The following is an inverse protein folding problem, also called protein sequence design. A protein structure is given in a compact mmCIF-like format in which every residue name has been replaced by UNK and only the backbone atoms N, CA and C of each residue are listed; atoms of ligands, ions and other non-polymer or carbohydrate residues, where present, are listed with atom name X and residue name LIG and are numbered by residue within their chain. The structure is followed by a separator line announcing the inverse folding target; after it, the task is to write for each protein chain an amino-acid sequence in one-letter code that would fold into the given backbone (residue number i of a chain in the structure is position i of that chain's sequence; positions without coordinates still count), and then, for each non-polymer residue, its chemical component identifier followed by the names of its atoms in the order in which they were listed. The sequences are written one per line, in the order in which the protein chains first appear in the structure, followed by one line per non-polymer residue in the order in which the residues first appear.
data_IF_062792646720
#
_entry.id   IF_062792646720
#
_cell.length_a   1.000
_cell.length_b   1.000
_cell.length_c   1.000
_cell.angle_alpha   90.00
_cell.angle_beta   90.00
_cell.angle_gamma   90.00
#
_symmetry.space_group_name_H-M   'P 1'
#
loop_
_entity.id
_entity.type
_entity.pdbx_description
1 polymer ?
#
# COMPACT_ATOMS: atom_id res chain seq x y z
N UNK A 1 26.23 12.70 -12.62
CA UNK A 1 25.82 11.22 -13.82
C UNK A 1 26.99 10.99 -14.40
N UNK A 2 26.73 9.38 -14.12
CA UNK A 2 27.95 8.64 -14.40
C UNK A 2 27.29 7.13 -14.42
N UNK A 3 28.60 6.80 -14.82
CA UNK A 3 27.81 4.87 -14.83
C UNK A 3 27.80 4.31 -13.39
N UNK A 4 26.71 3.63 -13.49
CA UNK A 4 26.70 3.01 -12.15
C UNK A 4 27.49 1.81 -11.91
N UNK A 5 28.20 1.99 -10.77
CA UNK A 5 29.56 1.15 -10.66
C UNK A 5 28.93 -0.39 -9.91
N UNK A 6 27.94 -0.25 -9.03
CA UNK A 6 26.94 -1.82 -8.75
C UNK A 6 24.95 -1.26 -9.00
N UNK A 7 24.90 -2.71 -8.35
CA UNK A 7 23.50 -2.70 -8.58
C UNK A 7 22.88 -1.97 -7.59
N UNK A 8 22.88 -1.27 -6.89
CA UNK A 8 22.79 -0.16 -5.87
C UNK A 8 22.30 0.65 -6.43
N UNK A 9 23.97 1.23 -7.02
CA UNK A 9 23.98 2.91 -7.80
C UNK A 9 23.15 2.59 -8.71
N UNK A 10 22.34 1.34 -9.77
CA UNK A 10 21.73 1.26 -10.88
C UNK A 10 19.89 1.27 -10.70
N UNK A 11 20.04 0.83 -9.17
CA UNK A 11 18.13 0.73 -8.57
C UNK A 11 18.37 2.21 -8.26
N UNK A 12 19.32 3.16 -7.74
CA UNK A 12 19.04 4.45 -7.58
C UNK A 12 18.87 5.58 -8.59
N UNK A 13 19.98 4.50 -9.43
CA UNK A 13 19.13 5.70 -10.83
C UNK A 13 18.16 5.57 -11.52
N UNK A 14 17.58 4.17 -11.33
CA UNK A 14 16.42 4.18 -12.09
C UNK A 14 15.11 4.60 -11.28
N UNK A 15 15.24 4.93 -9.69
CA UNK A 15 14.26 5.29 -8.82
C UNK A 15 14.78 6.93 -9.57
N UNK A 16 15.63 7.42 -9.70
CA UNK A 16 15.23 9.08 -10.05
C UNK A 16 14.73 9.65 -11.35
N UNK A 17 15.04 8.41 -12.22
CA UNK A 17 14.85 8.15 -13.65
C UNK A 17 13.34 8.00 -14.14
N UNK A 18 13.09 7.00 -12.88
CA UNK A 18 11.53 6.61 -13.36
C UNK A 18 10.38 7.86 -12.47
N UNK A 19 10.90 8.51 -11.44
CA UNK A 19 10.22 9.81 -11.08
C UNK A 19 10.66 10.70 -11.79
N UNK A 20 11.63 10.84 -11.92
CA UNK A 20 11.58 12.01 -13.22
C UNK A 20 10.27 11.84 -14.64
N UNK A 21 10.85 10.74 -15.42
CA UNK A 21 9.94 10.66 -16.46
C UNK A 21 8.48 10.40 -16.05
N UNK A 22 8.46 9.66 -15.19
CA UNK A 22 6.66 10.02 -14.91
C UNK A 22 6.31 11.35 -14.80
N UNK A 23 7.09 12.11 -14.80
CA UNK A 23 6.66 13.95 -14.26
C UNK A 23 6.41 14.23 -12.83
N UNK A 24 6.76 13.23 -11.83
CA UNK A 24 6.98 13.78 -10.30
C UNK A 24 8.13 14.61 -10.37
N UNK A 25 7.99 15.21 -8.99
CA UNK A 25 8.98 16.12 -8.04
C UNK A 25 10.06 15.33 -7.51
N UNK A 26 11.49 15.76 -7.44
CA UNK A 26 12.34 14.88 -6.47
C UNK A 26 11.79 14.95 -5.42
N UNK A 27 10.87 15.53 -4.72
CA UNK A 27 10.61 16.07 -3.68
C UNK A 27 9.26 14.88 -3.31
N UNK A 28 8.48 14.46 -4.26
CA UNK A 28 7.31 13.89 -4.21
C UNK A 28 7.89 12.42 -3.45
N UNK A 29 7.62 11.97 -2.48
CA UNK A 29 7.74 10.85 -1.54
C UNK A 29 6.99 9.70 -2.29
N UNK A 30 8.04 9.32 -3.54
CA UNK A 30 7.31 8.13 -4.01
C UNK A 30 8.40 6.69 -3.72
N UNK A 31 7.58 5.93 -3.94
CA UNK A 31 8.49 4.40 -3.40
C UNK A 31 8.02 3.36 -4.89
N UNK A 32 9.09 3.15 -5.39
CA UNK A 32 8.76 1.69 -6.44
C UNK A 32 8.35 0.75 -5.84
N UNK A 33 7.49 0.09 -6.51
CA UNK A 33 7.38 -1.24 -5.80
C UNK A 33 7.37 -2.00 -6.97
N UNK A 34 8.47 -3.30 -6.36
CA UNK A 34 8.98 -4.34 -7.10
C UNK A 34 8.59 -6.20 -6.51
N UNK A 35 8.33 -6.87 -7.51
CA UNK A 35 8.16 -7.13 -8.45
C UNK A 35 6.63 -6.30 -8.83
N UNK A 36 6.45 -6.16 -10.18
CA UNK A 36 5.33 -5.13 -10.69
C UNK A 36 4.22 -6.22 -11.14
N UNK A 37 3.86 -7.45 -10.89
CA UNK A 37 2.93 -7.97 -11.68
C UNK A 37 1.55 -7.48 -12.24
N UNK A 38 1.66 -7.78 -13.44
CA UNK A 38 -0.32 -7.22 -14.15
C UNK A 38 -1.27 -7.47 -12.93
N UNK A 39 -1.96 -6.52 -12.25
CA UNK A 39 -3.56 -6.86 -12.06
C UNK A 39 -4.24 -7.61 -13.14
N UNK A 40 -4.63 -8.75 -13.05
CA UNK A 40 -5.26 -9.97 -13.16
C UNK A 40 -6.82 -9.54 -13.15
N UNK A 41 -8.05 -9.31 -14.31
CA UNK A 41 -8.82 -9.22 -13.38
C UNK A 41 -9.50 -10.27 -12.93
N UNK A 42 -10.98 -10.64 -12.62
CA UNK A 42 -11.32 -11.74 -12.00
C UNK A 42 -12.05 -11.54 -10.34
N UNK A 43 -12.68 -12.41 -9.48
CA UNK A 43 -13.08 -12.05 -8.55
C UNK A 43 -12.38 -11.80 -7.38
N UNK A 44 -10.95 -11.94 -7.73
CA UNK A 44 -9.78 -11.52 -6.91
C UNK A 44 -9.12 -9.80 -7.20
N UNK A 45 -9.69 -9.46 -8.09
CA UNK A 45 -8.84 -8.28 -8.97
C UNK A 45 -8.82 -7.02 -8.18
N UNK A 46 -9.58 -6.82 -7.28
CA UNK A 46 -10.24 -5.61 -5.96
C UNK A 46 -9.42 -6.12 -4.83
N UNK A 47 -8.83 -7.40 -4.38
CA UNK A 47 -8.42 -7.94 -3.04
C UNK A 47 -6.51 -7.55 -3.64
N UNK A 48 -6.82 -8.19 -5.22
CA UNK A 48 -5.02 -8.04 -5.30
C UNK A 48 -4.53 -6.45 -5.24
N UNK A 49 -5.63 -5.34 -5.96
CA UNK A 49 -5.58 -4.00 -5.88
C UNK A 49 -5.14 -3.63 -4.22
N UNK A 50 -6.19 -3.46 -3.30
CA UNK A 50 -6.13 -3.05 -2.10
C UNK A 50 -5.12 -3.93 -1.26
N UNK A 51 -4.32 -4.84 -1.83
CA UNK A 51 -3.44 -5.28 -0.83
C UNK A 51 -2.49 -4.24 -1.09
N UNK A 52 -1.95 -3.42 -2.20
CA UNK A 52 -1.00 -2.52 -2.41
C UNK A 52 -1.41 -1.48 -1.37
N UNK A 53 -2.72 -0.66 -0.87
CA UNK A 53 -3.00 -0.31 0.06
C UNK A 53 -3.01 -0.06 1.41
N UNK A 54 -3.18 -1.79 1.51
CA UNK A 54 -3.08 -2.09 2.74
C UNK A 54 -1.93 -2.57 3.25
N UNK A 55 -0.97 -2.03 2.45
CA UNK A 55 0.95 -2.37 3.13
C UNK A 55 0.73 -1.04 3.52
N UNK A 56 1.79 -0.97 4.77
CA UNK A 56 2.41 -0.12 5.30
C UNK A 56 4.01 -0.29 4.88
N UNK A 57 3.99 1.21 3.98
CA UNK A 57 5.15 1.04 3.02
C UNK A 57 6.98 1.14 4.09
N UNK A 58 7.45 0.25 4.07
CA UNK A 58 9.29 0.46 4.60
C UNK A 58 9.57 1.78 4.17
N UNK A 59 10.71 2.24 4.86
CA UNK A 59 11.57 3.04 4.85
C UNK A 59 12.96 2.82 4.04
N UNK A 60 12.12 2.61 2.47
CA UNK A 60 12.69 2.57 1.73
C UNK A 60 12.27 3.36 0.45
N UNK A 61 13.53 3.81 -0.71
CA UNK A 61 12.95 3.52 -2.00
C UNK A 61 12.20 2.75 -2.94
N UNK A 62 12.73 1.30 -2.74
CA UNK A 62 12.08 0.07 -3.72
C UNK A 62 11.00 -0.51 -2.35
N UNK A 63 10.05 -1.04 -2.65
CA UNK A 63 9.15 -1.50 -1.90
C UNK A 63 9.21 -3.18 -2.91
N UNK A 64 10.10 -3.99 -2.31
CA UNK A 64 10.46 -5.60 -2.38
C UNK A 64 8.98 -6.53 -1.85
N UNK A 65 8.02 -6.43 -2.62
CA UNK A 65 6.48 -7.09 -2.38
C UNK A 65 6.78 -8.20 -1.71
N UNK A 66 7.77 -9.64 -2.29
CA UNK A 66 8.06 -10.94 -1.86
C UNK A 66 8.90 -10.76 -0.91
N UNK A 67 9.71 -9.56 -0.17
CA UNK A 67 10.44 -9.67 0.99
C UNK A 67 10.56 -8.75 2.00
N UNK A 68 8.82 -7.74 1.81
CA UNK A 68 8.12 -6.99 2.63
C UNK A 68 7.79 -7.95 3.88
N UNK A 69 8.12 -8.23 4.51
CA UNK A 69 7.01 -9.29 5.42
C UNK A 69 5.67 -8.56 6.09
N UNK A 70 5.10 -8.52 5.57
CA UNK A 70 3.38 -8.25 6.10
C UNK A 70 2.90 -7.67 7.29
N UNK A 71 3.51 -6.26 7.22
CA UNK A 71 2.80 -5.09 7.77
C UNK A 71 1.92 -3.99 7.18
N UNK A 72 0.72 -4.17 7.63
CA UNK A 72 -0.87 -4.03 7.33
C UNK A 72 -1.62 -2.89 7.82
N UNK A 73 -2.23 -2.33 7.16
CA UNK A 73 -2.85 -1.19 7.53
C UNK A 73 -4.13 -1.49 8.72
N UNK A 74 -4.72 -2.06 8.07
CA UNK A 74 -6.30 -2.56 8.84
C UNK A 74 -5.97 -3.46 10.50
N UNK A 75 -4.60 -4.39 10.33
CA UNK A 75 -4.25 -5.08 11.15
C UNK A 75 -3.96 -4.06 12.62
N UNK A 76 -3.09 -3.34 11.89
CA UNK A 76 -2.49 -1.84 12.69
C UNK A 76 -3.76 -1.18 13.27
N UNK A 77 -4.91 -0.65 12.41
CA UNK A 77 -5.25 0.33 12.66
C UNK A 77 -6.35 -0.40 13.98
N UNK A 78 -7.17 -2.03 13.75
CA UNK A 78 -7.65 -2.92 14.71
C UNK A 78 -7.07 -2.96 16.01
N UNK A 79 -5.38 -2.92 15.67
CA UNK A 79 -4.73 -2.96 16.92
C UNK A 79 -4.61 -1.75 17.64
N UNK A 80 -4.42 -0.67 17.11
CA UNK A 80 -5.01 0.51 17.69
C UNK A 80 -6.19 1.05 18.77
N UNK A 81 -7.33 0.85 17.38
CA UNK A 81 -8.63 1.00 18.10
C UNK A 81 -9.00 -0.02 19.33
N UNK A 82 -8.08 -1.19 19.55
CA UNK A 82 -8.46 -2.03 20.43
C UNK A 82 -7.71 -1.62 21.47
N UNK A 83 -6.27 -0.25 21.50
CA UNK A 83 -5.63 0.17 22.75
C UNK A 83 -6.40 1.32 23.02
N UNK A 84 -7.55 2.15 22.35
CA UNK A 84 -7.94 3.36 22.15
C UNK A 84 -9.37 3.01 23.89
N UNK A 85 -9.72 4.03 24.42
CA UNK A 85 -10.80 3.61 25.49
C UNK A 85 -11.45 4.91 24.37
N UNK A 86 -12.97 4.64 24.16
CA UNK A 86 -14.21 4.94 23.79
C UNK A 86 -14.79 5.86 25.27
N UNK A 87 -15.72 7.16 24.72
CA UNK A 87 -16.09 7.96 25.85
C UNK A 87 -17.03 7.14 26.48
N UNK A 88 -17.68 7.54 27.82
CA UNK A 88 -18.38 6.58 28.61
C UNK A 88 -19.83 7.02 27.62
N UNK A 89 -20.66 6.02 27.71
CA UNK A 89 -22.03 6.03 27.19
C UNK A 89 -22.95 4.93 27.14
N UNK A 90 -23.87 4.86 27.46
CA UNK A 90 -25.16 4.20 27.60
C UNK A 90 -25.34 3.03 27.03
N UNK A 91 -24.58 2.54 25.61
CA UNK A 91 -25.33 1.92 24.83
C UNK A 91 -25.85 0.66 25.00
N UNK A 92 -24.43 0.01 25.93
CA UNK A 92 -24.41 -1.16 26.46
C UNK A 92 -25.42 -1.23 27.79
N UNK A 93 -25.45 -0.24 28.57
CA UNK A 93 -26.33 -0.50 29.79
C UNK A 93 -28.42 -0.31 29.26
N UNK A 94 -27.87 0.09 28.44
CA UNK A 94 -29.60 0.81 27.75
C UNK A 94 -30.17 -0.88 26.87
N UNK A 95 -29.66 -1.41 26.11
CA UNK A 95 -30.20 -2.39 25.58
C UNK A 95 -29.65 -3.99 26.44
N UNK A 96 -28.70 -3.98 27.46
CA UNK A 96 -28.88 -4.80 28.22
C UNK A 96 -27.69 -6.04 27.54
N UNK A 97 -27.03 -6.80 28.98
CA UNK A 97 -26.05 -7.78 27.86
C UNK A 97 -26.52 -8.76 27.14
N UNK A 98 -27.42 -9.32 27.17
CA UNK A 98 -27.53 -10.22 26.04
C UNK A 98 -28.31 -9.50 24.76
N UNK A 99 -28.66 -8.55 24.85
CA UNK A 99 -29.06 -7.94 23.46
C UNK A 99 -27.00 -7.41 23.07
N UNK A 100 -26.57 -7.11 23.49
CA UNK A 100 -25.28 -6.47 23.52
C UNK A 100 -24.36 -7.55 22.50
N UNK A 101 -24.50 -8.80 23.41
CA UNK A 101 -23.48 -10.18 23.11
C UNK A 101 -24.28 -10.57 21.62
N UNK A 102 -25.91 -10.44 21.65
CA UNK A 102 -26.59 -10.67 20.11
C UNK A 102 -26.23 -10.10 19.05
N UNK A 103 -25.80 -8.90 19.45
CA UNK A 103 -25.96 -7.85 18.29
C UNK A 103 -24.14 -7.74 17.99
N UNK A 104 -23.42 -8.09 18.71
CA UNK A 104 -21.69 -8.69 18.44
C UNK A 104 -22.07 -9.66 17.49
N UNK A 105 -22.70 -10.63 17.78
CA UNK A 105 -22.30 -12.15 16.67
C UNK A 105 -22.86 -11.26 15.45
N UNK A 106 -24.28 -11.15 15.56
CA UNK A 106 -24.42 -10.65 14.11
C UNK A 106 -23.81 -9.46 13.44
N UNK A 107 -22.90 -8.44 14.42
CA UNK A 107 -21.78 -8.01 13.27
C UNK A 107 -20.92 -8.92 13.02
N UNK A 108 -19.64 -9.77 13.64
CA UNK A 108 -19.21 -10.86 13.23
C UNK A 108 -19.54 -11.43 12.01
N UNK A 109 -21.16 -11.79 12.51
CA UNK A 109 -21.86 -12.81 11.19
C UNK A 109 -21.99 -11.70 10.23
N UNK A 110 -21.99 -10.73 9.94
CA UNK A 110 -22.68 -9.80 9.20
C UNK A 110 -24.25 -9.70 8.67
N UNK A 111 -24.69 -10.50 9.67
CA UNK A 111 -26.44 -10.25 9.85
C UNK A 111 -26.86 -8.98 9.89
N UNK A 112 -26.49 -7.97 10.53
CA UNK A 112 -26.35 -6.75 10.35
C UNK A 112 -25.15 -5.78 10.47
N UNK A 113 -25.41 -5.39 9.64
CA UNK A 113 -24.46 -3.51 9.39
C UNK A 113 -23.97 -2.46 10.81
N UNK A 114 -22.97 -1.92 11.07
CA UNK A 114 -22.81 -1.06 12.38
C UNK A 114 -24.01 -0.09 11.69
N UNK A 115 -24.49 0.42 12.79
CA UNK A 115 -25.11 1.70 12.94
C UNK A 115 -26.52 1.59 13.68
N UNK A 116 -27.13 2.69 14.00
CA UNK A 116 -27.90 3.03 14.89
C UNK A 116 -29.27 2.31 13.90
N UNK A 117 -29.70 2.42 12.49
CA UNK A 117 -30.57 2.60 11.95
C UNK A 117 -30.66 0.67 11.66
N UNK A 118 -29.91 0.24 11.26
CA UNK A 118 -29.42 -1.52 10.96
C UNK A 118 -29.80 -2.00 12.63
N UNK A 119 -28.90 -1.66 13.45
CA UNK A 119 -29.26 -2.11 14.61
C UNK A 119 -30.86 -2.27 14.73
N UNK A 120 -31.55 -0.74 15.08
CA UNK A 120 -32.86 -0.96 15.05
C UNK A 120 -33.82 -1.49 14.33
N UNK A 121 -33.62 -2.01 12.82
CA UNK A 121 -34.14 -2.87 11.83
C UNK A 121 -33.85 -4.56 12.14
N UNK A 122 -32.74 -4.83 12.53
CA UNK A 122 -32.42 -6.22 13.23
C UNK A 122 -32.90 -6.66 14.10
N UNK A 123 -33.03 -5.55 15.26
CA UNK A 123 -33.30 -5.57 17.06
C UNK A 123 -34.85 -6.03 17.01
N UNK A 124 -35.91 -5.45 15.98
CA UNK A 124 -36.60 -5.46 15.51
C UNK A 124 -37.62 -7.11 15.48
N UNK A 125 -36.61 -7.65 14.92
CA UNK A 125 -37.00 -9.00 14.70
C UNK A 125 -36.30 -10.07 15.13
N UNK A 126 -35.31 -9.65 16.35
CA UNK A 126 -34.32 -10.36 17.06
C UNK A 126 -34.93 -10.63 18.51
N UNK A 127 -35.60 -11.75 19.15
CA UNK A 127 -36.54 -12.06 19.94
C UNK A 127 -35.90 -11.56 21.15
N UNK A 128 -34.41 -11.72 21.43
CA UNK A 128 -33.60 -11.32 22.70
C UNK A 128 -33.30 -9.57 22.56
N UNK A 129 -33.71 -9.17 21.50
CA UNK A 129 -33.41 -7.23 21.39
C UNK A 129 -34.66 -6.25 20.98
N UNK A 130 -35.52 -6.85 21.23
CA UNK A 130 -37.18 -6.68 20.19
C UNK A 130 -37.77 -5.40 21.18
N UNK A 131 -37.66 -5.58 22.50
CA UNK A 131 -37.95 -4.42 23.60
C UNK A 131 -37.30 -3.26 23.55
N UNK A 132 -35.94 -3.33 22.85
CA UNK A 132 -35.00 -2.28 23.11
C UNK A 132 -34.66 -1.83 21.90
N UNK A 133 -35.30 -2.06 20.93
CA UNK A 133 -34.99 -1.77 19.42
C UNK A 133 -34.95 -0.42 19.32
N UNK A 134 -35.86 0.15 19.85
CA UNK A 134 -36.03 1.99 19.49
C UNK A 134 -35.16 2.64 20.92
N UNK A 135 -35.19 2.16 21.57
CA UNK A 135 -33.97 2.90 22.82
C UNK A 135 -33.00 2.43 22.80
N UNK A 136 -32.21 1.23 22.24
CA UNK A 136 -31.02 0.91 21.73
C UNK A 136 -30.34 1.24 20.45
N UNK A 137 -31.09 1.88 19.54
CA UNK A 137 -30.85 2.94 18.43
C UNK A 137 -30.26 3.73 18.72
N UNK A 138 -31.23 4.66 19.56
CA UNK A 138 -31.27 6.16 19.72
C UNK A 138 -29.78 5.90 20.88
N UNK A 139 -29.93 5.30 21.60
CA UNK A 139 -28.29 5.44 22.63
C UNK A 139 -27.12 4.77 21.72
N UNK A 140 -27.72 4.09 20.90
CA UNK A 140 -25.91 3.86 19.58
C UNK A 140 -25.88 4.77 18.99
N UNK A 141 -26.91 5.74 18.47
CA UNK A 141 -26.55 7.08 17.75
C UNK A 141 -25.89 7.94 18.41
N UNK A 142 -26.31 8.29 20.01
CA UNK A 142 -25.68 9.13 20.27
C UNK A 142 -24.04 8.59 20.90
N UNK A 143 -23.74 7.31 21.17
CA UNK A 143 -22.33 6.54 21.37
C UNK A 143 -21.84 6.80 20.09
N UNK A 144 -21.70 6.61 18.82
CA UNK A 144 -21.23 7.14 17.13
C UNK A 144 -21.19 8.15 16.74
N UNK A 145 -21.40 9.16 17.87
CA UNK A 145 -20.96 10.70 18.11
C UNK A 145 -19.40 10.60 18.38
N UNK A 146 -18.69 9.76 19.63
CA UNK A 146 -17.72 9.45 19.82
C UNK A 146 -17.32 8.59 18.46
N UNK A 147 -15.66 9.36 18.22
CA UNK A 147 -15.13 8.83 16.87
C UNK A 147 -14.31 7.48 17.36
N UNK A 148 -14.10 7.33 18.85
CA UNK A 148 -13.72 6.29 18.91
C UNK A 148 -14.27 4.80 18.85
N UNK A 149 -15.43 5.40 19.19
CA UNK A 149 -16.39 4.38 19.79
C UNK A 149 -16.93 3.84 18.37
N UNK A 150 -17.21 4.78 17.46
CA UNK A 150 -17.51 4.31 15.99
C UNK A 150 -16.71 3.59 15.16
N UNK A 151 -15.47 3.85 15.18
CA UNK A 151 -14.56 3.31 14.57
C UNK A 151 -14.09 1.57 15.04
N UNK A 152 -14.08 1.82 16.62
CA UNK A 152 -13.99 0.10 16.57
C UNK A 152 -15.53 -0.91 16.57
N UNK A 153 -16.32 -0.10 16.45
CA UNK A 153 -17.88 -0.80 15.41
C UNK A 153 -17.57 -1.35 14.28
N UNK A 154 -16.87 -0.19 13.23
CA UNK A 154 -16.99 0.24 12.14
C UNK A 154 -15.76 -0.90 11.49
N UNK A 155 -14.52 -1.30 12.53
CA UNK A 155 -13.90 -2.32 11.99
C UNK A 155 -13.76 -3.49 12.69
N UNK A 156 -14.45 -3.40 13.67
CA UNK A 156 -14.64 -5.02 14.14
C UNK A 156 -15.49 -6.23 12.91
N UNK A 157 -15.94 -5.72 11.59
CA UNK A 157 -15.97 -7.22 10.88
C UNK A 157 -15.16 -7.37 9.83
N UNK A 158 -14.17 -6.71 10.04
CA UNK A 158 -12.91 -6.88 9.05
C UNK A 158 -12.02 -7.88 9.56
N UNK A 159 -11.23 -8.82 8.79
CA UNK A 159 -10.27 -9.40 8.92
C UNK A 159 -8.93 -8.55 9.66
N UNK A 160 -7.86 -9.09 11.12
CA UNK A 160 -8.00 -10.63 11.29
C UNK A 160 -9.14 -10.47 12.20
N UNK A 161 -9.74 -9.65 13.05
CA UNK A 161 -11.07 -10.13 14.37
C UNK A 161 -12.27 -10.44 13.64
N UNK A 162 -12.79 -9.86 12.56
CA UNK A 162 -14.10 -10.58 11.86
C UNK A 162 -13.80 -11.03 10.50
N UNK A 163 -14.74 -11.50 9.59
CA UNK A 163 -14.33 -12.43 8.56
C UNK A 163 -14.70 -11.01 6.85
N UNK A 164 -14.74 -9.87 7.11
CA UNK A 164 -14.79 -9.37 6.17
C UNK A 164 -12.88 -8.81 5.56
N UNK A 165 -12.89 -9.27 4.19
CA UNK A 165 -11.90 -8.31 3.29
C UNK A 165 -11.63 -7.13 3.74
N UNK A 166 -10.49 -6.56 3.81
CA UNK A 166 -10.52 -4.93 3.35
C UNK A 166 -10.92 -4.55 2.14
N UNK A 167 -11.77 -3.44 2.08
CA UNK A 167 -12.00 -2.85 1.21
C UNK A 167 -11.82 -1.24 0.89
N UNK A 168 -11.43 -0.76 -0.58
CA UNK A 168 -11.70 0.73 -0.22
C UNK A 168 -12.87 1.23 -1.31
N UNK A 169 -12.73 2.52 -1.19
CA UNK A 169 -13.85 3.51 -2.01
C UNK A 169 -13.98 3.12 -3.90
N UNK A 170 -12.57 2.88 -4.18
CA UNK A 170 -12.53 2.32 -5.78
C UNK A 170 -11.93 1.25 -5.88
N UNK A 171 -12.50 0.20 -6.43
CA UNK A 171 -11.86 -0.98 -7.03
C UNK A 171 -11.41 -0.71 -8.64
N UNK A 172 -11.03 -2.23 -8.66
CA UNK A 172 -10.27 -2.49 -10.11
C UNK A 172 -11.47 -1.76 -11.38
N UNK A 173 -12.30 -1.91 -11.33
CA UNK A 173 -13.08 -1.69 -12.75
C UNK A 173 -13.26 -0.16 -12.82
N UNK A 174 -13.04 0.58 -11.40
CA UNK A 174 -12.66 2.18 -11.66
C UNK A 174 -11.49 2.37 -12.07
N UNK A 175 -10.61 1.38 -11.54
CA UNK A 175 -9.41 1.85 -11.74
C UNK A 175 -9.15 1.82 -13.26
N UNK A 176 -9.41 0.53 -14.04
CA UNK A 176 -9.32 0.60 -15.64
C UNK A 176 -10.01 1.90 -16.35
N UNK A 177 -11.58 2.28 -15.73
CA UNK A 177 -12.02 3.22 -16.97
C UNK A 177 -11.08 4.77 -16.47
N UNK A 178 -10.61 5.16 -15.27
CA UNK A 178 -9.70 5.96 -15.45
C UNK A 178 -8.42 5.73 -15.83
N UNK A 179 -7.59 4.79 -15.87
CA UNK A 179 -6.36 4.13 -16.77
C UNK A 179 -6.43 4.60 -18.24
N UNK A 180 -7.75 4.60 -19.01
CA UNK A 180 -8.18 4.41 -20.39
C UNK A 180 -7.77 5.92 -20.87
N UNK A 181 -7.98 6.63 -19.66
CA UNK A 181 -8.21 8.27 -20.15
C UNK A 181 -6.68 8.88 -19.33
N UNK A 182 -5.61 8.18 -19.09
CA UNK A 182 -4.55 8.77 -18.41
C UNK A 182 -3.91 9.21 -19.53
N UNK A 183 -3.30 10.52 -18.98
CA UNK A 183 -1.84 10.23 -20.39
C UNK A 183 -0.75 9.51 -20.61
N UNK A 184 -0.27 9.65 -21.63
CA UNK A 184 1.42 8.36 -22.05
C UNK A 184 2.36 9.33 -21.32
N UNK A 185 3.29 8.39 -20.87
CA UNK A 185 4.89 8.88 -20.54
C UNK A 185 5.55 7.86 -21.42
N UNK A 186 6.75 8.73 -21.81
CA UNK A 186 7.81 7.83 -22.13
C UNK A 186 9.09 8.48 -21.58
N UNK A 187 10.51 7.89 -21.10
CA UNK A 187 11.39 8.42 -21.26
C UNK A 187 12.62 7.88 -21.47
N UNK A 188 14.25 7.61 -21.69
CA UNK A 188 15.31 7.53 -21.85
C UNK A 188 16.29 7.79 -20.97
N UNK A 189 17.07 6.98 -20.90
CA UNK A 189 18.29 6.84 -20.23
C UNK A 189 19.68 6.14 -20.79
N UNK A 190 20.57 7.16 -21.09
CA UNK A 190 21.68 6.42 -21.58
C UNK A 190 22.79 6.12 -20.89
N UNK A 191 23.48 5.10 -21.35
CA UNK A 191 24.07 3.85 -20.34
C UNK A 191 25.20 5.17 -19.59
N UNK A 192 25.61 6.19 -20.05
CA UNK A 192 26.75 7.44 -19.30
C UNK A 192 25.71 8.24 -18.43
N UNK A 193 24.28 8.06 -18.49
CA UNK A 193 24.02 9.69 -17.90
C UNK A 193 23.08 9.19 -16.77
N UNK A 194 23.09 8.00 -15.79
CA UNK A 194 22.87 8.15 -14.70
C UNK A 194 23.22 8.96 -13.64
N UNK A 195 21.51 9.54 -12.65
CA UNK A 195 21.81 10.32 -11.55
C UNK A 195 21.47 9.36 -9.93
N UNK A 196 22.80 8.63 -9.84
CA UNK A 196 22.06 7.80 -8.51
C UNK A 196 22.26 8.15 -7.30
N UNK A 197 22.42 9.53 -7.22
CA UNK A 197 22.20 10.49 -5.87
C UNK A 197 21.04 10.24 -5.43
N UNK A 198 20.32 9.61 -4.28
CA UNK A 198 19.11 9.49 -3.46
C UNK A 198 19.23 10.19 -1.95
N UNK A 199 20.64 11.35 -1.86
CA UNK A 199 20.58 11.24 -0.91
C UNK A 199 19.69 12.43 -0.54
N UNK A 200 18.48 13.20 -0.80
CA UNK A 200 17.73 13.83 -0.66
C UNK A 200 16.36 13.56 -1.23
N UNK A 201 16.46 12.08 -1.34
CA UNK A 201 15.05 11.73 -1.52
C UNK A 201 14.36 11.34 -0.10
N UNK A 202 13.32 11.14 -0.29
CA UNK A 202 12.40 11.33 1.24
C UNK A 202 12.98 10.13 2.20
N UNK A 203 13.68 9.03 1.84
CA UNK A 203 14.44 7.52 2.46
C UNK A 203 15.63 8.06 2.83
N UNK A 204 16.42 9.45 2.48
CA UNK A 204 17.40 9.32 2.07
C UNK A 204 18.85 8.41 2.29
N UNK A 205 18.85 8.39 0.75
CA UNK A 205 19.03 6.71 0.41
C UNK A 205 18.70 5.23 0.83
N UNK A 206 18.21 5.35 1.56
CA UNK A 206 17.71 4.33 2.29
C UNK A 206 16.66 3.18 1.19
N UNK A 207 17.34 2.30 1.37
CA UNK A 207 16.97 1.00 1.06
C UNK A 207 16.62 -0.44 1.42
N UNK A 208 15.76 -0.95 1.00
CA UNK A 208 15.27 -2.23 1.39
C UNK A 208 15.89 -3.50 0.86
N UNK A 209 15.81 -4.75 0.86
CA UNK A 209 16.32 -5.48 0.00
C UNK A 209 15.08 -5.91 -1.01
N UNK A 210 16.60 -5.93 -2.54
CA UNK A 210 15.71 -5.77 -4.01
C UNK A 210 16.82 -6.98 -4.85
N UNK A 211 16.26 -7.43 -5.41
CA UNK A 211 16.84 -8.42 -6.68
C UNK A 211 17.51 -8.05 -7.08
N UNK A 212 18.72 -8.87 -7.69
CA UNK A 212 19.78 -8.91 -8.83
C UNK A 212 19.02 -8.81 -10.43
N UNK A 213 19.74 -8.88 -11.13
CA UNK A 213 19.14 -8.71 -12.56
C UNK A 213 18.12 -9.60 -13.07
N UNK A 214 17.28 -10.43 -12.62
CA UNK A 214 16.43 -11.09 -12.75
C UNK A 214 15.89 -11.46 -11.03
N UNK A 215 14.55 -11.92 -10.83
CA UNK A 215 13.55 -11.71 -9.27
C UNK A 215 14.26 -13.25 -8.94
N UNK A 216 14.72 -13.24 -7.83
CA UNK A 216 15.20 -14.07 -6.40
C UNK A 216 17.08 -14.11 -6.88
N UNK A 217 17.29 -13.41 -7.55
CA UNK A 217 18.69 -13.19 -7.88
C UNK A 217 19.19 -12.28 -6.96
N UNK A 218 20.41 -12.73 -6.27
CA UNK A 218 21.40 -11.56 -5.88
C UNK A 218 22.02 -10.28 -6.21
N UNK A 219 21.38 -8.81 -5.72
CA UNK A 219 21.81 -8.21 -6.14
C UNK A 219 23.32 -7.84 -6.25
N UNK A 220 24.36 -8.70 -5.27
CA UNK A 220 25.92 -8.82 -5.82
C UNK A 220 26.18 -9.93 -6.15
N UNK A 221 25.33 -10.61 -6.80
CA UNK A 221 25.77 -11.81 -7.70
C UNK A 221 26.61 -11.26 -9.34
N UNK A 222 28.08 -12.42 -9.51
CA UNK A 222 28.97 -11.16 -10.35
C UNK A 222 27.85 -11.10 -11.93
N UNK A 223 26.86 -11.55 -12.22
CA UNK A 223 26.29 -11.23 -13.31
C UNK A 223 25.20 -10.13 -13.07
N UNK A 224 24.90 -10.14 -12.18
CA UNK A 224 23.94 -8.45 -11.79
C UNK A 224 25.02 -7.41 -11.41
N UNK A 225 26.40 -7.83 -11.07
CA UNK A 225 26.96 -6.67 -10.88
C UNK A 225 28.21 -6.85 -12.18
N UNK A 226 28.18 -7.45 -12.84
CA UNK A 226 28.38 -6.79 -13.82
C UNK A 226 27.62 -6.19 -15.14
N UNK A 227 26.35 -6.81 -15.11
CA UNK A 227 25.05 -6.32 -15.72
C UNK A 227 25.20 -4.48 -15.49
N UNK A 228 25.17 -3.94 -14.23
CA UNK A 228 24.98 -2.90 -13.42
C UNK A 228 26.40 -1.80 -13.64
N UNK A 229 27.49 -2.29 -13.40
CA UNK A 229 28.73 -2.02 -14.10
C UNK A 229 29.38 -1.57 -15.55
N UNK A 230 28.31 -2.47 -16.46
CA UNK A 230 28.49 -2.99 -17.95
C UNK A 230 28.15 -1.42 -18.93
N UNK A 231 27.73 -0.60 -18.49
CA UNK A 231 26.95 0.22 -18.97
C UNK A 231 25.33 0.31 -19.47
N UNK A 232 24.42 0.33 -18.55
CA UNK A 232 23.06 0.33 -19.00
C UNK A 232 22.06 1.58 -19.51
N UNK A 233 21.58 1.29 -20.73
CA UNK A 233 21.02 2.29 -21.15
C UNK A 233 19.06 1.70 -21.34
N UNK A 234 18.43 2.60 -21.07
CA UNK A 234 17.07 2.32 -20.60
C UNK A 234 15.69 3.16 -21.19
N UNK A 235 14.94 2.53 -22.29
CA UNK A 235 13.85 3.26 -22.89
C UNK A 235 12.74 2.47 -21.71
N UNK A 236 11.69 3.27 -22.10
CA UNK A 236 10.56 3.13 -21.11
C UNK A 236 9.60 3.97 -21.51
N UNK A 237 8.66 3.66 -22.33
CA UNK A 237 6.97 3.74 -22.11
C UNK A 237 6.11 2.95 -21.56
N UNK A 238 5.51 4.15 -21.32
CA UNK A 238 3.90 3.84 -20.88
C UNK A 238 2.71 4.27 -21.90
N UNK A 239 1.68 3.59 -22.36
CA UNK A 239 0.48 4.71 -22.83
C UNK A 239 -0.50 4.81 -22.07
N UNK A 240 -0.63 4.90 -20.85
CA UNK A 240 -1.09 5.21 -19.70
C UNK A 240 -0.69 5.01 -18.40
N UNK A 241 -0.44 6.55 -17.41
CA UNK A 241 0.28 6.65 -16.27
C UNK A 241 -0.94 7.31 -15.70
N UNK A 242 -1.69 6.32 -14.56
CA UNK A 242 -2.53 6.83 -13.48
C UNK A 242 -2.18 6.93 -12.32
N UNK A 243 -2.24 8.27 -11.47
CA UNK A 243 -2.04 8.36 -9.89
C UNK A 243 -3.57 7.94 -9.50
N UNK A 244 -3.69 6.58 -8.88
CA UNK A 244 -4.84 6.36 -8.70
C UNK A 244 -5.19 6.12 -6.74
N UNK A 245 -6.24 6.88 -6.39
CA UNK A 245 -6.07 7.51 -4.91
C UNK A 245 -7.39 7.23 -3.91
N UNK A 246 -7.56 5.90 -4.09
CA UNK A 246 -9.00 5.52 -3.49
C UNK A 246 -8.42 5.74 -1.96
N UNK A 247 -9.68 5.95 -1.11
CA UNK A 247 -9.53 5.91 0.12
C UNK A 247 -9.88 4.90 0.60
N UNK A 248 -9.53 4.32 2.05
CA UNK A 248 -10.31 3.22 3.00
C UNK A 248 -11.66 3.37 3.08
N UNK A 249 -12.44 2.25 3.18
CA UNK A 249 -14.03 1.99 2.90
C UNK A 249 -14.31 2.19 4.50
N UNK A 250 -15.43 1.40 4.48
CA UNK A 250 -16.39 1.72 6.07
C UNK A 250 -16.07 1.30 7.06
N UNK A 251 -14.70 0.94 7.22
CA UNK A 251 -13.36 0.23 7.92
C UNK A 251 -13.09 1.16 9.19
N UNK A 252 -12.72 2.08 8.31
CA UNK A 252 -11.86 3.55 8.58
C UNK A 252 -12.60 4.63 9.03
N UNK A 253 -12.25 4.77 10.07
CA UNK A 253 -12.41 6.44 10.85
C UNK A 253 -10.98 7.00 10.81
N UNK A 254 -10.91 8.80 10.30
CA UNK A 254 -9.75 9.21 9.92
C UNK A 254 -9.62 10.12 11.32
N UNK A 255 -11.30 10.16 11.79
CA UNK A 255 -10.47 11.33 13.14
C UNK A 255 -10.69 10.57 14.33
N UNK A 256 -10.77 9.19 14.38
CA UNK A 256 -10.33 8.39 15.48
C UNK A 256 -8.43 7.97 15.39
N UNK A 257 -8.09 7.50 14.11
CA UNK A 257 -7.18 7.50 14.37
C UNK A 257 -6.13 8.63 14.41
N UNK A 258 -7.00 10.17 13.79
CA UNK A 258 -6.25 11.12 14.21
C UNK A 258 -5.97 11.81 15.68
N UNK A 259 -7.48 11.85 16.19
CA UNK A 259 -7.48 11.79 17.83
C UNK A 259 -6.03 11.12 18.71
N UNK A 260 -6.09 9.10 18.42
CA UNK A 260 -4.71 8.68 18.55
C UNK A 260 -3.11 8.92 18.07
N UNK A 261 -3.23 9.76 17.10
CA UNK A 261 -2.13 10.47 16.72
C UNK A 261 -1.86 11.52 17.20
N UNK A 262 -2.43 12.56 17.66
CA UNK A 262 -2.19 13.83 18.14
C UNK A 262 -2.18 13.89 19.70
N UNK A 263 -2.66 12.83 19.96
CA UNK A 263 -2.24 12.50 21.86
C UNK A 263 -1.38 11.52 22.29
N UNK A 264 -0.19 12.24 22.34
CA UNK A 264 0.98 11.17 22.69
C UNK A 264 0.60 10.45 24.11
N UNK A 265 0.14 10.29 24.88
CA UNK A 265 -0.15 10.13 26.54
C UNK A 265 -1.49 10.19 27.06
N UNK A 266 -1.94 9.60 27.79
CA UNK A 266 -3.18 9.63 28.16
C UNK A 266 -4.33 9.51 27.26
N UNK A 267 -5.75 9.93 28.12
CA UNK A 267 -7.10 9.51 26.37
C UNK A 267 -6.86 9.97 25.31
N UNK A 268 -7.04 9.62 24.39
CA UNK A 268 -8.05 8.11 24.33
C UNK A 268 -7.10 7.00 24.60
N UNK A 269 -5.82 6.95 24.84
CA UNK A 269 -4.76 6.05 24.91
C UNK A 269 -5.30 5.00 26.40
N UNK A 270 -5.63 3.68 26.44
CA UNK A 270 -5.92 3.20 27.38
C UNK A 270 -4.17 2.40 28.43
N UNK A 271 -3.96 3.68 29.33
CA UNK A 271 -2.73 3.64 29.82
C UNK A 271 -2.06 1.70 30.05
N UNK A 272 -3.14 1.02 30.04
CA UNK A 272 -3.02 -0.28 30.70
C UNK A 272 -2.91 -1.47 29.59
N UNK A 273 -2.83 -1.09 28.35
CA UNK A 273 -2.69 -1.43 26.94
C UNK A 273 -1.18 -1.76 26.53
N UNK A 274 -0.57 -2.68 26.17
CA UNK A 274 0.75 -3.08 25.68
C UNK A 274 1.07 -1.71 24.29
N UNK A 275 0.13 -1.40 23.28
CA UNK A 275 -0.17 -0.40 22.47
C UNK A 275 -0.53 0.38 22.49
N UNK A 276 0.91 1.58 22.06
CA UNK A 276 0.55 3.04 22.88
C UNK A 276 1.00 3.93 21.41
N UNK A 277 1.05 5.04 21.67
CA UNK A 277 1.71 6.48 20.70
C UNK A 277 2.95 5.69 20.34
N UNK A 278 4.04 5.99 21.39
CA UNK A 278 4.89 5.08 20.95
C UNK A 278 5.64 4.13 19.68
N UNK A 279 4.96 3.03 20.44
CA UNK A 279 5.22 2.03 19.52
C UNK A 279 4.14 1.45 17.75
N UNK A 280 3.45 2.43 17.91
CA UNK A 280 2.62 2.70 16.72
C UNK A 280 2.90 3.96 15.66
N UNK A 281 3.14 5.09 16.58
CA UNK A 281 3.81 6.38 15.34
C UNK A 281 4.60 6.78 15.59
N UNK A 282 5.40 6.41 16.90
CA UNK A 282 6.86 6.94 17.51
C UNK A 282 7.84 6.38 16.21
N UNK A 283 9.15 6.89 16.25
CA UNK A 283 10.28 6.50 15.33
C UNK A 283 10.86 5.14 15.12
N UNK A 284 9.96 3.92 15.61
CA UNK A 284 10.05 2.63 15.89
C UNK A 284 8.55 1.83 16.14
N UNK A 285 7.92 2.81 15.07
CA UNK A 285 6.33 2.68 15.38
C UNK A 285 5.82 1.69 13.85
N UNK A 286 4.85 0.55 14.22
CA UNK A 286 3.98 0.21 13.01
C UNK A 286 3.34 0.88 12.13
N UNK A 287 2.90 2.34 12.64
CA UNK A 287 2.37 3.00 11.58
C UNK A 287 3.53 4.55 11.49
N UNK A 288 3.99 4.36 10.76
CA UNK A 288 4.71 5.93 10.29
C UNK A 288 4.92 6.27 9.15
N UNK A 289 3.80 5.58 8.25
CA UNK A 289 3.80 6.09 6.42
C UNK A 289 2.65 5.06 6.28
N UNK A 290 1.77 5.63 5.58
CA UNK A 290 0.84 5.32 4.91
C UNK A 290 1.18 5.05 3.16
N UNK A 291 0.46 4.40 2.40
CA UNK A 291 0.38 4.23 1.16
C UNK A 291 -0.77 5.14 0.63
N UNK A 292 -0.80 6.26 0.07
CA UNK A 292 -1.70 7.82 -0.37
C UNK A 292 -2.10 7.26 -1.98
N UNK A 293 -1.73 6.60 -1.88
CA UNK A 293 -1.85 6.28 -3.72
C UNK A 293 -1.11 5.69 -4.55
N UNK A 294 -1.70 4.72 -5.63
CA UNK A 294 -0.77 4.01 -6.55
C UNK A 294 -0.12 4.56 -7.60
N UNK A 295 0.95 4.40 -8.28
CA UNK A 295 1.13 4.76 -9.57
C UNK A 295 0.93 3.36 -10.45
N UNK A 296 -0.11 3.62 -11.14
CA UNK A 296 -0.50 2.48 -11.98
C UNK A 296 -0.34 2.81 -13.58
N UNK A 297 0.17 1.88 -14.44
CA UNK A 297 -0.04 2.21 -15.36
C UNK A 297 -0.17 0.80 -16.41
N UNK A 298 -0.15 0.92 -17.70
CA UNK A 298 -0.81 0.16 -18.80
C UNK A 298 0.28 0.74 -19.99
N UNK A 299 0.21 -0.77 -21.05
CA UNK A 299 0.40 -0.65 -22.07
C UNK A 299 2.40 -0.44 -22.17
N UNK A 300 2.95 -0.60 -20.92
CA UNK A 300 4.23 -0.50 -20.35
C UNK A 300 4.63 -1.39 -21.54
N UNK A 301 6.04 -1.07 -22.35
CA UNK A 301 7.04 -1.26 -22.92
C UNK A 301 8.60 -0.76 -22.21
N UNK A 302 9.17 -1.93 -22.38
CA UNK A 302 10.64 -1.21 -21.12
C UNK A 302 11.36 -2.11 -22.01
N UNK A 303 12.50 -1.47 -22.46
CA UNK A 303 13.73 -1.87 -23.24
C UNK A 303 15.14 -1.77 -22.76
N UNK A 304 15.77 -2.56 -21.97
CA UNK A 304 17.10 -2.09 -21.09
C UNK A 304 18.28 -2.83 -22.22
N UNK A 305 19.08 -2.24 -22.41
CA UNK A 305 20.68 -2.66 -23.38
C UNK A 305 21.69 -2.41 -22.55
N UNK A 306 22.37 -3.61 -22.06
CA UNK A 306 23.40 -3.51 -21.61
C UNK A 306 24.93 -3.76 -22.33
N UNK A 307 25.75 -3.01 -22.38
CA UNK A 307 26.96 -3.00 -23.04
C UNK A 307 28.22 -4.05 -22.65
N UNK A 308 28.11 -4.60 -21.53
CA UNK A 308 28.66 -5.58 -21.02
C UNK A 308 28.77 -6.95 -21.74
N UNK A 309 29.39 -7.48 -22.22
CA UNK A 309 29.71 -8.78 -23.38
C UNK A 309 29.55 -9.94 -21.96
N UNK A 310 29.02 -11.38 -22.55
CA UNK A 310 28.26 -11.83 -21.84
C UNK A 310 28.83 -13.57 -22.26
N UNK A 311 29.74 -14.39 -21.67
CA UNK A 311 29.83 -15.66 -21.81
C UNK A 311 28.60 -16.33 -22.78
N UNK A 312 28.45 -17.37 -23.29
CA UNK A 312 27.59 -18.72 -23.88
C UNK A 312 27.02 -19.10 -22.22
N UNK A 313 27.76 -19.38 -21.18
CA UNK A 313 26.85 -19.42 -20.15
C UNK A 313 26.52 -18.78 -19.36
N UNK A 314 26.68 -17.94 -18.89
CA UNK A 314 25.70 -16.55 -18.36
C UNK A 314 24.63 -15.95 -19.38
N UNK A 315 24.94 -16.07 -20.46
CA UNK A 315 23.72 -16.26 -21.73
C UNK A 315 22.68 -17.22 -21.18
N UNK A 316 23.17 -18.08 -21.11
CA UNK A 316 22.34 -19.32 -21.08
C UNK A 316 21.43 -19.20 -19.30
N UNK A 317 22.04 -18.82 -18.39
CA UNK A 317 22.05 -18.61 -17.14
C UNK A 317 21.08 -17.23 -17.15
N UNK A 318 21.25 -16.19 -17.74
CA UNK A 318 20.22 -15.22 -17.98
C UNK A 318 18.85 -15.73 -18.65
N UNK A 319 19.36 -16.38 -19.76
CA UNK A 319 17.97 -16.70 -20.59
C UNK A 319 16.91 -17.70 -20.03
N UNK A 320 17.35 -18.70 -19.17
CA UNK A 320 16.89 -19.81 -18.28
C UNK A 320 16.15 -18.91 -17.29
N UNK A 321 16.57 -17.94 -16.49
CA UNK A 321 16.09 -17.19 -15.57
C UNK A 321 15.00 -16.03 -15.95
N UNK A 322 14.57 -15.92 -17.38
CA UNK A 322 14.50 -14.61 -17.52
C UNK A 322 12.84 -14.62 -17.58
N UNK A 323 12.01 -15.28 -17.17
CA UNK A 323 10.85 -16.16 -17.14
C UNK A 323 10.15 -15.70 -15.69
N UNK A 324 10.88 -15.78 -14.94
CA UNK A 324 10.76 -15.59 -13.46
C UNK A 324 10.82 -13.96 -13.39
N UNK A 325 10.53 -13.29 -14.16
CA UNK A 325 10.64 -11.55 -14.41
C UNK A 325 12.38 -11.14 -14.30
N UNK A 326 12.83 -9.71 -14.85
CA UNK A 326 13.95 -9.20 -14.65
C UNK A 326 13.41 -7.74 -14.45
N UNK A 327 14.97 -7.38 -14.18
CA UNK A 327 15.14 -6.01 -13.53
C UNK A 327 14.54 -4.91 -14.77
N UNK A 328 13.87 -3.91 -14.87
CA UNK A 328 13.21 -3.65 -13.56
C UNK A 328 12.30 -4.01 -12.63
N UNK A 329 11.50 -4.15 -13.31
CA UNK A 329 9.81 -4.25 -12.50
C UNK A 329 9.89 -5.82 -12.15
N UNK A 330 10.79 -7.23 -12.62
CA UNK A 330 10.38 -8.25 -12.43
C UNK A 330 9.08 -8.96 -12.93
N UNK A 331 9.13 -8.45 -13.81
CA UNK A 331 7.36 -9.24 -14.60
C UNK A 331 7.64 -10.45 -15.15
N UNK A 332 6.88 -11.50 -14.39
CA UNK A 332 6.95 -12.45 -14.95
C UNK A 332 6.09 -12.73 -16.14
N UNK A 333 6.41 -13.95 -17.15
CA UNK A 333 5.66 -14.39 -18.83
C UNK A 333 4.62 -15.20 -18.26
N UNK A 334 4.18 -15.18 -17.03
CA UNK A 334 3.15 -16.73 -16.91
C UNK A 334 1.64 -16.57 -17.24
N UNK A 335 1.21 -15.07 -16.81
CA UNK A 335 -0.41 -15.01 -16.94
C UNK A 335 -0.64 -14.52 -18.74
N UNK A 336 0.16 -14.60 -19.71
CA UNK A 336 -0.59 -13.78 -20.92
C UNK A 336 -0.91 -12.62 -21.20
N UNK A 337 -0.56 -11.78 -19.90
CA UNK A 337 -0.83 -10.19 -20.14
C UNK A 337 0.61 -9.38 -19.77
N UNK A 338 1.62 -9.96 -19.46
CA UNK A 338 2.59 -9.59 -19.75
C UNK A 338 4.20 -11.03 -20.17
N UNK A 339 5.39 -10.00 -20.87
CA UNK A 339 6.44 -10.68 -21.17
C UNK A 339 7.78 -10.19 -20.89
N UNK A 340 8.48 -11.19 -20.56
CA UNK A 340 9.77 -10.43 -20.34
C UNK A 340 11.39 -11.38 -20.96
N UNK A 341 11.39 -10.76 -21.82
CA UNK A 341 12.72 -11.62 -22.66
C UNK A 341 14.08 -10.96 -22.79
N UNK A 342 15.28 -11.79 -22.32
CA UNK A 342 16.27 -11.63 -22.45
C UNK A 342 16.91 -11.70 -24.15
N UNK A 343 17.51 -11.45 -24.85
CA UNK A 343 18.20 -11.02 -25.76
C UNK A 343 19.91 -11.20 -25.63
N UNK A 344 20.68 -11.35 -26.97
CA UNK A 344 21.90 -11.02 -26.75
C UNK A 344 22.32 -10.95 -28.56
N UNK A 345 23.12 -9.84 -28.75
CA UNK A 345 23.40 -9.47 -29.95
C UNK A 345 24.79 -10.56 -30.08
N UNK A 346 25.57 -10.21 -31.74
CA UNK A 346 26.49 -10.74 -31.85
C UNK A 346 27.78 -10.51 -30.93
N UNK A 347 27.89 -9.55 -30.66
CA UNK A 347 28.93 -8.85 -29.46
C UNK A 347 28.52 -9.86 -27.48
N UNK A 348 27.79 -10.51 -28.12
CA UNK A 348 27.23 -11.26 -26.32
C UNK A 348 26.88 -9.71 -25.38
N UNK A 349 26.35 -8.41 -26.05
CA UNK A 349 25.64 -7.37 -25.58
C UNK A 349 24.60 -8.09 -25.10
N UNK A 350 23.35 -8.09 -24.08
CA UNK A 350 22.18 -8.27 -23.77
C UNK A 350 21.38 -6.80 -24.07
N UNK A 351 20.10 -7.33 -24.37
CA UNK A 351 18.70 -6.75 -24.63
C UNK A 351 17.75 -7.16 -23.88
N UNK A 352 16.87 -6.33 -23.22
CA UNK A 352 16.23 -7.39 -21.94
C UNK A 352 14.67 -6.15 -22.24
N UNK A 353 13.30 -7.19 -22.85
CA UNK A 353 12.31 -6.56 -23.49
C UNK A 353 11.26 -6.75 -22.56
N UNK A 354 10.66 -5.82 -21.79
CA UNK A 354 9.86 -6.37 -20.72
C UNK A 354 8.51 -5.41 -21.47
N UNK A 355 7.15 -6.29 -21.22
CA UNK A 355 5.87 -5.17 -21.85
C UNK A 355 5.04 -5.94 -21.15
N UNK A 356 3.75 -4.94 -20.74
CA UNK A 356 2.65 -5.54 -20.34
C UNK A 356 1.52 -5.41 -21.68
N UNK A 357 0.16 -6.19 -22.15
CA UNK A 357 -0.75 -5.98 -23.11
C UNK A 357 -1.59 -4.19 -22.59
N UNK A 358 -1.84 -3.49 -23.67
CA UNK A 358 -2.70 -2.46 -23.81
C UNK A 358 -3.73 -2.74 -22.55
N UNK A 359 -4.28 -1.70 -22.02
CA UNK A 359 -5.39 -1.26 -20.81
C UNK A 359 -5.08 -2.92 -19.80
N UNK A 360 -3.97 -3.03 -19.49
CA UNK A 360 -3.56 -3.75 -18.64
C UNK A 360 -2.47 -3.34 -17.35
N UNK A 361 -3.91 -2.81 -16.01
CA UNK A 361 -3.23 -2.00 -15.18
C UNK A 361 -2.00 -3.12 -14.60
N UNK A 362 -0.90 -2.34 -14.47
CA UNK A 362 0.25 -2.80 -13.61
C UNK A 362 0.96 -1.58 -12.34
N UNK A 363 0.46 -2.05 -11.41
CA UNK A 363 1.12 -1.02 -10.30
C UNK A 363 2.84 -1.15 -10.17
N UNK A 364 3.28 0.01 -10.37
CA UNK A 364 4.72 0.36 -10.34
C UNK A 364 5.41 1.05 -9.55
N UNK A 365 4.60 1.90 -8.60
CA UNK A 365 4.95 2.81 -7.32
C UNK A 365 3.95 3.12 -6.66
N UNK A 366 3.83 4.17 -5.71
CA UNK A 366 3.01 4.65 -4.81
C UNK A 366 3.63 5.96 -3.87
N UNK A 367 2.56 6.47 -4.08
CA UNK A 367 3.21 7.99 -3.20
C UNK A 367 2.81 7.68 -1.65
N UNK A 368 3.66 8.17 -1.03
CA UNK A 368 4.17 7.81 0.42
C UNK A 368 4.04 8.98 0.91
N UNK A 369 3.22 9.17 1.88
CA UNK A 369 2.89 9.89 3.16
C UNK A 369 3.25 9.77 4.55
N UNK A 370 4.54 10.20 5.46
CA UNK A 370 4.27 10.49 6.78
C UNK A 370 2.93 10.50 7.26
N UNK A 371 2.46 9.62 8.69
CA UNK A 371 1.47 9.86 9.51
C UNK A 371 1.40 11.29 9.89
N UNK A 372 2.49 11.97 9.84
CA UNK A 372 2.41 13.23 10.15
C UNK A 372 1.49 14.20 8.71
N UNK A 373 1.47 13.48 7.71
CA UNK A 373 1.23 14.58 6.42
C UNK A 373 -0.29 13.45 6.36
N UNK A 374 -0.63 12.50 6.43
CA UNK A 374 -2.23 11.65 6.20
C UNK A 374 -2.80 12.05 7.18
N UNK A 375 -2.25 12.08 8.31
CA UNK A 375 -3.18 12.73 9.73
C UNK A 375 -3.26 13.91 9.94
N UNK A 376 -2.50 14.79 9.37
CA UNK A 376 -1.31 16.26 10.26
C UNK A 376 -3.24 17.41 9.94
N UNK A 377 -3.68 16.98 8.91
CA UNK A 377 -5.16 18.44 8.69
C UNK A 377 -6.02 17.65 10.19
N UNK A 378 -6.12 16.65 10.58
CA UNK A 378 -7.06 16.18 11.86
C UNK A 378 -6.69 17.16 13.48
N UNK A 379 -5.50 17.78 13.14
CA UNK A 379 -4.77 18.37 14.80
C UNK A 379 -6.04 19.14 15.45
N UNK A 380 -6.68 20.23 14.89
CA UNK A 380 -7.68 21.16 15.50
C UNK A 380 -9.24 20.73 16.03
N UNK A 381 -8.91 19.31 14.68
CA UNK A 381 -10.54 18.51 14.77
C UNK A 381 -10.27 17.55 16.38
N UNK A 382 -8.91 17.23 16.24
CA UNK A 382 -8.28 16.32 17.54
C UNK A 382 -8.34 17.08 19.00
N UNK A 383 -8.03 18.29 18.73
CA UNK A 383 -8.17 19.05 20.21
C UNK A 383 -9.57 19.07 20.83
N UNK A 384 -10.44 19.75 19.79
CA UNK A 384 -11.77 19.73 20.18
C UNK A 384 -12.48 18.38 20.59
N UNK A 385 -11.81 17.12 19.66
CA UNK A 385 -12.58 15.92 20.36
C UNK A 385 -12.42 15.94 21.63
N UNK A 386 -10.91 15.90 22.03
CA UNK A 386 -10.38 15.59 23.10
C UNK A 386 -11.21 16.59 24.71
N UNK A 387 -11.53 17.95 24.03
CA UNK A 387 -11.82 18.48 25.05
C UNK A 387 -13.64 17.93 25.63
N UNK A 388 -14.30 17.69 24.28
CA UNK A 388 -15.74 17.02 24.22
C UNK A 388 -15.86 15.89 24.95
N UNK A 389 -14.55 15.11 24.87
CA UNK A 389 -15.02 13.53 25.43
C UNK A 389 -14.17 13.19 25.99
N UNK A 390 -13.10 13.56 27.28
CA UNK A 390 -11.99 13.25 27.36
C UNK A 390 -11.57 14.22 28.45
N UNK A 391 -11.54 15.96 28.07
CA UNK A 391 -11.09 16.60 29.63
C UNK A 391 -12.15 16.52 30.21
N UNK A 392 -11.72 16.40 31.54
CA UNK A 392 -12.26 16.36 32.89
C UNK A 392 -12.77 17.50 33.60
#
# INVERSE_FOLDING_TARGET
MSQPQNFVDLQAGFYNALVQGLGFSPDDAIQVIQPSPPLVGGDSADQDLWAYLNSIPPFSLTMNTSLSGGNQFLSNYQAVMSALKAAPNSFESTIGPGCFAAYQAALKDKDVKPGAVAFRNWALYNGTCSSVAVSGASALAAAMLDPVFAAQMNVTPYKPVGTGSVDFSQGFSKLKQLLQKAPSRSFSIAASNWNSDVSKSWTQSSNSGFFGLWSGSSSQSSISEKFASGGVALDASFDHVLPFTPTPGDWYTSSALGLAFHNQSGAPWDPVKPINWANTFGPQGNMQRFMASLIVVSGMTIVVTSSASYSSDEQTQITSNSSSGMWPFYTGGGSGTSSTHASFNTAGNMVVKIASKAGVPVVIGGKVLSAGQYLGVEAEAAKTLNRMFFAA
#
